data_IF_255170828139
#
_entry.id   IF_255170828139
#
_cell.length_a   1.000
_cell.length_b   1.000
_cell.length_c   1.000
_cell.angle_alpha   90.00
_cell.angle_beta   90.00
_cell.angle_gamma   90.00
#
_symmetry.space_group_name_H-M   'P 1'
#
loop_
_entity.id
_entity.type
_entity.pdbx_description
1 polymer ?
#
# COMPACT_ATOMS: atom_id res chain seq x y z
N UNK A 1 7.34 0.20 -24.41
CA UNK A 1 6.80 1.42 -23.67
C UNK A 1 5.61 2.01 -24.27
N UNK A 2 4.01 2.26 -24.20
CA UNK A 2 3.27 2.67 -24.87
C UNK A 2 3.25 4.22 -24.75
N UNK A 3 3.40 4.55 -26.36
CA UNK A 3 3.76 6.10 -26.22
C UNK A 3 2.01 6.17 -25.81
N UNK A 4 1.41 7.59 -25.39
CA UNK A 4 0.27 7.65 -24.67
C UNK A 4 0.25 9.51 -25.34
N UNK A 5 -1.07 9.79 -25.31
CA UNK A 5 -1.25 11.27 -25.82
C UNK A 5 -2.47 11.75 -24.51
N UNK A 6 -1.88 12.97 -24.13
CA UNK A 6 -3.42 14.10 -24.21
C UNK A 6 -4.05 14.45 -25.29
N UNK A 7 -5.36 13.99 -25.47
CA UNK A 7 -6.13 14.71 -26.28
C UNK A 7 -7.45 15.48 -25.63
N UNK A 8 -7.09 16.99 -26.58
CA UNK A 8 -9.07 17.87 -26.36
C UNK A 8 -9.66 17.86 -27.37
N UNK A 9 -10.70 17.38 -26.64
CA UNK A 9 -12.28 18.09 -27.42
C UNK A 9 -12.13 19.21 -28.15
N UNK A 10 -12.08 19.19 -29.85
CA UNK A 10 -12.46 20.72 -30.41
C UNK A 10 -13.94 21.41 -30.39
N UNK A 11 -14.60 20.70 -29.78
CA UNK A 11 -16.14 21.61 -29.49
C UNK A 11 -15.93 22.75 -28.19
N UNK A 12 -16.04 23.98 -28.26
CA UNK A 12 -15.64 24.98 -27.19
C UNK A 12 -16.53 24.64 -26.29
N UNK A 13 -17.95 24.21 -26.00
CA UNK A 13 -18.67 23.94 -25.22
C UNK A 13 -18.34 22.80 -24.55
N UNK A 14 -17.63 21.63 -25.03
CA UNK A 14 -17.24 20.38 -24.10
C UNK A 14 -15.69 21.05 -23.89
N UNK A 15 -14.69 20.92 -24.11
CA UNK A 15 -13.49 20.94 -23.95
C UNK A 15 -12.66 19.89 -23.30
N UNK A 16 -13.54 18.63 -23.22
CA UNK A 16 -12.78 17.41 -22.74
C UNK A 16 -11.65 16.99 -22.63
N UNK A 17 -10.75 16.87 -21.87
CA UNK A 17 -9.15 16.50 -22.11
C UNK A 17 -9.31 15.02 -21.47
N UNK A 18 -8.60 14.01 -21.98
CA UNK A 18 -7.95 13.03 -21.65
C UNK A 18 -7.03 12.19 -22.16
N UNK A 19 -6.48 11.41 -21.62
CA UNK A 19 -5.63 10.35 -22.12
C UNK A 19 -6.25 9.35 -23.27
N UNK A 20 -5.24 9.06 -24.02
CA UNK A 20 -5.37 8.13 -25.05
C UNK A 20 -4.07 7.10 -25.25
N UNK A 21 -4.18 6.01 -25.14
CA UNK A 21 -3.33 4.83 -25.20
C UNK A 21 -3.23 4.66 -26.69
N UNK A 22 -3.93 4.50 -27.97
CA UNK A 22 -3.84 4.22 -29.18
C UNK A 22 -3.11 5.56 -29.82
N UNK A 23 -1.85 4.71 -29.54
CA UNK A 23 -0.49 5.65 -30.66
C UNK A 23 -1.09 5.61 -32.30
N UNK A 24 -1.73 4.95 -32.68
CA UNK A 24 -1.96 4.70 -34.10
C UNK A 24 -3.53 5.72 -34.72
N UNK A 25 -3.76 6.50 -33.74
CA UNK A 25 -5.10 7.38 -34.18
C UNK A 25 -4.80 8.33 -34.59
N UNK A 26 -4.77 8.92 -35.99
CA UNK A 26 -4.70 10.04 -36.43
C UNK A 26 -5.95 11.17 -35.88
N UNK A 27 -7.14 10.37 -36.06
CA UNK A 27 -8.52 10.78 -35.90
C UNK A 27 -9.08 10.61 -34.22
N UNK A 28 -9.25 11.39 -33.50
CA UNK A 28 -9.72 10.14 -32.42
C UNK A 28 -11.22 11.07 -32.24
N UNK A 29 -12.58 10.63 -31.51
CA UNK A 29 -13.83 11.41 -31.31
C UNK A 29 -13.53 11.15 -29.41
N UNK A 30 -14.59 12.42 -29.24
CA UNK A 30 -14.40 12.83 -27.73
C UNK A 30 -15.42 12.02 -27.18
N UNK A 31 -15.41 10.88 -25.93
CA UNK A 31 -15.92 10.18 -25.61
C UNK A 31 -17.27 10.62 -24.67
N UNK A 32 -17.32 11.69 -24.40
CA UNK A 32 -18.13 12.67 -24.01
C UNK A 32 -19.02 13.35 -24.93
N UNK A 33 -19.03 13.84 -25.93
CA UNK A 33 -19.96 14.83 -26.83
C UNK A 33 -19.37 14.23 -28.58
N UNK A 34 -19.29 13.35 -28.17
CA UNK A 34 -19.03 12.72 -30.08
C UNK A 34 -18.40 13.59 -31.25
N UNK A 35 -17.60 14.61 -30.51
CA UNK A 35 -16.87 15.47 -31.87
C UNK A 35 -15.40 15.18 -32.42
N UNK A 36 -14.27 16.05 -32.90
CA UNK A 36 -13.16 15.21 -33.00
C UNK A 36 -12.51 15.85 -31.87
N UNK A 37 -11.65 15.08 -31.57
CA UNK A 37 -10.53 15.53 -30.95
C UNK A 37 -9.09 15.35 -30.80
N UNK A 38 -7.95 16.52 -30.90
CA UNK A 38 -6.99 16.59 -31.08
C UNK A 38 -6.11 16.26 -29.86
N UNK A 39 -4.62 15.98 -31.32
CA UNK A 39 -3.51 15.49 -29.79
C UNK A 39 -3.02 16.87 -28.84
N UNK A 40 -3.47 17.08 -27.51
CA UNK A 40 -2.75 18.19 -26.77
C UNK A 40 -2.02 18.00 -26.45
N UNK A 41 -1.34 17.28 -26.11
CA UNK A 41 0.10 17.17 -25.52
C UNK A 41 0.64 15.21 -25.81
N UNK A 42 2.05 15.06 -25.86
CA UNK A 42 2.52 13.43 -25.57
C UNK A 42 3.02 13.60 -24.54
N UNK A 43 2.80 12.07 -23.90
CA UNK A 43 3.67 11.26 -22.69
C UNK A 43 4.56 11.01 -22.83
N UNK A 44 5.69 11.46 -22.33
CA UNK A 44 6.75 11.46 -22.31
C UNK A 44 7.54 10.01 -21.62
N UNK A 45 7.78 9.19 -22.60
CA UNK A 45 8.32 7.46 -21.36
C UNK A 45 9.35 8.12 -20.89
N UNK A 46 10.24 8.62 -20.79
CA UNK A 46 11.33 8.58 -20.20
C UNK A 46 11.65 9.02 -18.80
N UNK A 47 10.53 8.87 -17.94
CA UNK A 47 10.39 8.75 -16.07
C UNK A 47 11.64 8.02 -15.76
N UNK A 48 12.68 8.67 -15.19
CA UNK A 48 13.74 8.36 -14.49
C UNK A 48 13.19 7.87 -12.78
N UNK A 49 13.26 6.30 -12.62
CA UNK A 49 12.85 6.20 -11.93
C UNK A 49 13.49 6.46 -10.89
N UNK A 50 13.20 7.46 -9.56
CA UNK A 50 13.93 7.82 -8.05
C UNK A 50 14.18 6.20 -7.28
N UNK A 51 15.45 5.65 -7.90
CA UNK A 51 15.99 4.56 -7.06
C UNK A 51 16.49 5.52 -5.81
N UNK A 52 15.83 4.91 -4.59
CA UNK A 52 16.44 5.31 -3.44
C UNK A 52 17.32 4.17 -2.19
N UNK A 53 18.13 4.01 -2.44
CA UNK A 53 18.80 3.64 -1.49
C UNK A 53 18.00 2.21 -0.40
N UNK A 54 18.14 0.81 -1.05
CA UNK A 54 17.66 0.18 -0.13
C UNK A 54 17.81 0.58 1.10
N UNK A 55 16.36 0.19 2.38
CA UNK A 55 16.05 0.44 3.57
C UNK A 55 16.88 -0.64 4.39
N UNK A 56 18.17 0.19 5.47
CA UNK A 56 19.12 -1.40 6.67
C UNK A 56 18.07 -1.74 7.30
N UNK A 57 16.21 -1.61 7.56
CA UNK A 57 15.52 -1.80 8.04
C UNK A 57 14.20 -3.07 7.84
N UNK A 58 14.36 -3.78 7.93
CA UNK A 58 13.89 -5.27 7.45
C UNK A 58 12.06 -5.06 8.09
N UNK A 59 11.47 -4.56 7.61
CA UNK A 59 10.03 -4.95 7.71
C UNK A 59 9.07 -6.19 6.99
N UNK A 60 8.33 -7.15 7.69
CA UNK A 60 7.34 -8.35 7.66
C UNK A 60 6.28 -7.48 8.07
N UNK A 61 5.54 -7.31 6.80
CA UNK A 61 4.01 -6.79 7.28
C UNK A 61 3.19 -8.02 7.89
N UNK A 62 1.90 -7.84 9.20
CA UNK A 62 1.50 -9.33 9.06
C UNK A 62 0.09 -8.31 8.88
N UNK A 63 -0.76 -9.21 8.25
CA UNK A 63 -2.31 -7.99 7.86
C UNK A 63 -3.31 -9.31 8.43
N UNK A 64 -3.77 -8.80 9.84
CA UNK A 64 -4.23 -9.95 10.44
C UNK A 64 -6.20 -9.68 10.35
N UNK A 65 -6.65 -10.60 9.84
CA UNK A 65 -7.27 -11.01 9.21
C UNK A 65 -8.57 -10.25 8.45
N UNK A 66 -7.34 -9.63 7.64
CA UNK A 66 -8.34 -8.35 6.20
C UNK A 66 -9.22 -9.02 5.31
N UNK A 67 -10.16 -8.75 5.31
CA UNK A 67 -11.32 -9.15 4.35
C UNK A 67 -11.12 -8.78 2.82
N UNK A 68 -10.83 -7.81 3.10
CA UNK A 68 -10.68 -7.40 1.07
C UNK A 68 -9.72 -7.60 0.26
N UNK A 69 -10.04 -8.05 -0.49
CA UNK A 69 -8.75 -8.84 -1.68
C UNK A 69 -8.19 -7.42 -1.97
N UNK A 70 -9.26 -6.84 -2.18
CA UNK A 70 -8.75 -5.10 -3.09
C UNK A 70 -7.43 -4.34 -2.26
N UNK A 71 -7.64 -4.47 -0.55
CA UNK A 71 -6.88 -3.97 0.62
C UNK A 71 -5.48 -4.55 0.54
N UNK A 72 -5.92 -6.06 0.12
CA UNK A 72 -4.27 -6.87 0.27
C UNK A 72 -3.94 -6.78 -0.41
N UNK A 73 -4.41 -6.94 -1.89
CA UNK A 73 -3.69 -6.58 -3.34
C UNK A 73 -2.73 -5.44 -3.12
N UNK A 74 -3.57 -4.04 -2.99
CA UNK A 74 -3.19 -2.39 -2.56
C UNK A 74 -1.66 -2.70 -1.30
N UNK A 75 -1.90 -3.44 -1.29
CA UNK A 75 -0.62 -3.55 0.61
C UNK A 75 0.36 -4.43 -0.33
N UNK A 76 -0.22 -5.04 -1.06
CA UNK A 76 1.38 -6.40 -1.82
C UNK A 76 1.64 -4.82 -2.43
N UNK A 77 0.90 -4.40 -3.21
CA UNK A 77 1.83 -3.47 -4.02
C UNK A 77 2.46 -2.11 -3.59
N UNK A 78 2.14 -1.89 -2.24
CA UNK A 78 3.26 -1.02 -1.70
C UNK A 78 4.26 -1.62 -1.23
N UNK A 79 4.18 -2.51 -0.37
CA UNK A 79 5.36 -3.66 -0.24
C UNK A 79 6.28 -3.52 -0.98
N UNK A 80 6.10 -3.79 -2.79
CA UNK A 80 6.67 -3.95 -3.39
C UNK A 80 7.60 -2.60 -3.73
N UNK A 81 6.81 -1.58 -4.02
CA UNK A 81 7.27 -0.05 -4.11
C UNK A 81 7.92 0.54 -2.76
N UNK A 82 8.16 0.01 -1.89
CA UNK A 82 9.22 0.31 -1.13
C UNK A 82 10.35 -1.04 -0.36
N UNK A 83 10.39 -2.18 -1.48
CA UNK A 83 11.66 -3.00 -1.36
C UNK A 83 11.24 -3.80 -0.13
N UNK A 84 9.91 -3.87 0.70
CA UNK A 84 9.62 -4.95 1.70
C UNK A 84 9.27 -6.22 0.89
N UNK A 85 9.96 -7.10 1.27
CA UNK A 85 10.30 -8.60 0.49
C UNK A 85 9.38 -9.78 0.92
N UNK A 86 8.90 -9.97 2.30
CA UNK A 86 8.02 -10.86 2.68
C UNK A 86 6.64 -10.12 3.25
N UNK A 87 5.67 -11.11 3.32
CA UNK A 87 4.25 -10.40 4.01
C UNK A 87 3.79 -11.73 4.66
N UNK A 88 3.31 -11.96 5.66
CA UNK A 88 2.40 -12.65 6.55
C UNK A 88 0.83 -12.38 6.33
N UNK A 89 0.10 -13.43 5.73
CA UNK A 89 -1.44 -13.22 5.83
C UNK A 89 -1.76 -14.13 6.82
N UNK A 90 -2.82 -13.93 7.98
CA UNK A 90 -3.51 -14.56 8.48
C UNK A 90 -5.14 -14.61 8.77
N UNK A 91 -5.34 -15.73 9.31
CA UNK A 91 -6.84 -16.37 9.31
C UNK A 91 -8.05 -16.28 8.58
N UNK A 92 -8.30 -15.24 7.69
CA UNK A 92 -9.22 -15.24 7.30
C UNK A 92 -9.09 -14.32 5.92
N UNK A 93 -7.65 -13.47 6.31
CA UNK A 93 -6.94 -12.87 4.87
C UNK A 93 -6.92 -13.29 3.44
N UNK A 94 -7.27 -12.78 2.68
CA UNK A 94 -7.34 -13.94 1.05
C UNK A 94 -5.77 -13.77 0.79
N UNK A 95 -5.07 -14.73 0.31
CA UNK A 95 -4.19 -15.30 -0.35
C UNK A 95 -3.63 -14.68 -1.69
N UNK A 96 -2.28 -14.85 -2.33
CA UNK A 96 -2.38 -14.39 -3.54
C UNK A 96 -3.30 -15.72 -4.60
N UNK A 97 -3.46 -16.56 -4.18
CA UNK A 97 -4.15 -17.62 -4.96
C UNK A 97 -5.34 -17.09 -5.44
N UNK A 98 -5.74 -16.31 -4.50
CA UNK A 98 -7.49 -15.65 -4.93
C UNK A 98 -7.81 -15.14 -6.33
N UNK A 99 -8.63 -15.93 -7.27
CA UNK A 99 -8.94 -15.34 -8.18
C UNK A 99 -8.55 -13.70 -8.73
N UNK A 100 -9.25 -12.70 -7.72
CA UNK A 100 -9.71 -11.80 -8.12
C UNK A 100 -7.62 -10.38 -7.61
N UNK A 101 -6.61 -11.82 -7.05
CA UNK A 101 -5.47 -11.02 -6.80
C UNK A 101 -4.88 -10.33 -8.00
N UNK A 102 -4.86 -11.34 -8.79
CA UNK A 102 -4.09 -10.88 -10.02
C UNK A 102 -4.04 -9.63 -10.94
N UNK A 103 -5.54 -8.89 -10.40
CA UNK A 103 -6.16 -7.29 -11.35
C UNK A 103 -5.94 -5.76 -10.36
N UNK A 104 -5.36 -6.57 -8.74
CA UNK A 104 -5.32 -5.61 -7.81
C UNK A 104 -3.82 -5.57 -7.70
N UNK A 105 -3.00 -6.73 -7.33
CA UNK A 105 -1.30 -6.66 -7.29
C UNK A 105 -0.77 -6.20 -8.49
N UNK A 106 -1.07 -6.06 -9.57
CA UNK A 106 -0.72 -5.45 -11.24
C UNK A 106 0.49 -6.15 -10.87
N UNK A 107 0.88 -7.51 -11.29
CA UNK A 107 2.30 -7.93 -10.79
C UNK A 107 3.22 -7.81 -10.14
N UNK A 108 3.15 -7.34 -8.71
CA UNK A 108 3.42 -7.14 -7.52
C UNK A 108 3.83 -8.72 -6.87
N UNK A 109 2.84 -8.98 -6.70
CA UNK A 109 2.54 -10.76 -6.10
C UNK A 109 3.94 -11.31 -6.86
N UNK A 110 4.49 -11.58 -7.99
CA UNK A 110 5.56 -12.72 -8.39
C UNK A 110 6.51 -11.79 -7.52
N UNK A 111 6.67 -10.70 -6.80
CA UNK A 111 7.70 -9.98 -6.22
C UNK A 111 8.09 -10.39 -4.73
N UNK A 112 7.12 -10.69 -4.86
CA UNK A 112 6.94 -10.82 -2.70
C UNK A 112 7.06 -12.24 -2.38
N UNK A 113 7.33 -12.89 -1.32
CA UNK A 113 7.38 -14.15 -0.72
C UNK A 113 6.22 -13.58 0.42
N UNK A 114 5.23 -15.01 0.37
CA UNK A 114 3.96 -14.46 1.22
C UNK A 114 4.15 -15.83 2.20
N UNK A 115 3.78 -15.84 3.46
CA UNK A 115 3.71 -16.83 4.08
C UNK A 115 2.09 -16.85 4.48
N UNK A 116 1.33 -17.94 4.98
CA UNK A 116 -0.11 -17.91 5.32
C UNK A 116 0.07 -18.47 6.93
N UNK A 117 -0.76 -17.72 7.64
CA UNK A 117 -0.79 -18.33 9.22
C UNK A 117 -2.15 -18.57 9.92
N UNK A 118 -3.13 -19.38 10.36
CA UNK A 118 -3.62 -19.84 10.26
C UNK A 118 -4.23 -18.70 12.04
N UNK A 119 -3.12 -18.73 12.51
CA UNK A 119 -3.50 -17.98 13.55
C UNK A 119 -2.28 -16.76 13.72
N UNK A 120 -2.95 -15.57 13.84
CA UNK A 120 -2.27 -13.97 13.90
C UNK A 120 -1.26 -14.18 14.91
N UNK A 121 -1.80 -14.40 16.05
CA UNK A 121 -1.32 -14.06 17.40
C UNK A 121 0.17 -15.20 17.49
N UNK A 122 0.06 -16.14 17.44
CA UNK A 122 1.44 -17.19 17.58
C UNK A 122 1.89 -17.02 16.30
N UNK A 123 2.24 -16.49 15.22
CA UNK A 123 2.48 -15.55 14.61
C UNK A 123 3.56 -14.96 15.15
N UNK A 124 2.76 -13.97 15.69
CA UNK A 124 3.29 -12.53 16.18
C UNK A 124 4.09 -13.25 17.66
N UNK A 125 3.81 -14.18 18.43
CA UNK A 125 4.84 -14.99 19.31
C UNK A 125 6.36 -15.17 19.00
N UNK A 126 5.88 -15.86 17.84
CA UNK A 126 7.11 -16.99 16.65
C UNK A 126 8.30 -15.65 16.17
N UNK A 127 7.67 -14.55 15.43
CA UNK A 127 8.71 -13.00 15.37
C UNK A 127 8.65 -12.72 16.75
N UNK A 128 8.61 -12.24 17.37
CA UNK A 128 9.14 -11.92 19.11
C UNK A 128 9.90 -12.44 19.08
N UNK A 129 10.11 -14.06 19.39
CA UNK A 129 11.27 -14.96 19.89
C UNK A 129 12.50 -14.54 19.08
N UNK A 130 12.14 -14.54 17.62
CA UNK A 130 12.92 -14.53 16.75
C UNK A 130 13.66 -12.98 16.44
N UNK A 131 13.20 -11.95 17.57
CA UNK A 131 14.19 -10.65 17.67
C UNK A 131 13.34 -9.84 16.83
N UNK A 132 12.34 -9.92 16.20
CA UNK A 132 11.44 -8.65 15.79
C UNK A 132 10.84 -8.32 16.85
N UNK A 133 10.82 -6.66 16.83
CA UNK A 133 9.92 -5.84 17.13
C UNK A 133 8.47 -5.45 16.44
N UNK A 134 7.38 -6.21 17.11
CA UNK A 134 6.48 -5.91 16.78
C UNK A 134 5.45 -4.82 17.23
N UNK A 135 4.95 -4.35 16.11
CA UNK A 135 4.39 -2.62 15.72
C UNK A 135 3.26 -2.75 15.27
N UNK A 136 2.27 -2.55 16.37
CA UNK A 136 0.90 -2.14 15.72
C UNK A 136 0.21 -1.09 15.03
N UNK A 137 -0.36 -0.93 14.12
CA UNK A 137 -1.22 0.00 13.75
C UNK A 137 -2.53 0.45 14.18
N UNK A 138 -2.71 0.69 14.89
CA UNK A 138 -4.05 1.09 15.05
C UNK A 138 -4.37 2.08 15.99
N UNK A 139 -5.48 2.79 16.25
CA UNK A 139 -5.86 3.75 16.64
C UNK A 139 -6.88 3.55 18.61
N UNK A 140 -5.78 3.90 19.11
CA UNK A 140 -6.22 3.80 20.47
C UNK A 140 -5.40 4.78 21.50
N UNK A 141 -6.08 4.96 23.00
CA UNK A 141 -5.73 5.76 23.24
C UNK A 141 -4.27 5.82 24.13
N UNK A 142 -3.65 4.75 24.00
CA UNK A 142 -2.03 4.51 24.01
C UNK A 142 -1.42 4.22 23.29
N UNK A 143 -1.83 4.83 21.92
CA UNK A 143 -1.27 4.87 20.61
C UNK A 143 0.06 5.77 20.31
N UNK A 144 0.91 5.95 19.95
CA UNK A 144 1.89 6.92 19.63
C UNK A 144 1.71 7.27 18.09
N UNK A 145 1.28 8.76 17.99
CA UNK A 145 1.26 9.20 16.96
C UNK A 145 2.31 9.08 16.15
N UNK A 146 2.22 8.70 14.95
CA UNK A 146 3.43 8.14 13.57
C UNK A 146 4.14 9.14 13.71
N UNK A 147 4.37 10.27 13.78
CA UNK A 147 5.07 11.81 13.56
C UNK A 147 6.20 11.43 14.50
N UNK A 148 5.56 11.07 16.09
CA UNK A 148 7.03 10.74 17.01
C UNK A 148 7.69 9.68 16.60
N UNK A 149 7.21 8.36 15.87
CA UNK A 149 8.27 7.51 15.39
C UNK A 149 9.52 7.92 15.13
N UNK A 150 10.82 7.68 15.65
CA UNK A 150 11.83 8.22 15.11
C UNK A 150 12.78 6.90 15.40
N UNK A 151 13.77 6.99 14.62
CA UNK A 151 15.43 5.97 14.16
C UNK A 151 15.55 5.31 16.15
N UNK A 152 15.49 5.77 16.92
CA UNK A 152 16.46 4.97 18.17
C UNK A 152 15.42 4.67 19.07
N UNK A 153 14.04 4.63 18.87
CA UNK A 153 12.77 3.61 18.89
C UNK A 153 13.05 2.43 18.34
N UNK A 154 13.17 2.22 16.86
CA UNK A 154 13.38 1.13 15.84
C UNK A 154 14.29 0.44 16.00
N UNK A 155 14.31 -1.11 16.20
CA UNK A 155 14.59 -1.98 15.98
C UNK A 155 15.15 -2.40 14.46
N UNK A 156 16.38 -3.29 14.00
CA UNK A 156 16.54 -3.35 12.33
C UNK A 156 15.30 -4.19 11.95
N UNK A 157 15.04 -5.23 12.47
CA UNK A 157 13.55 -6.71 12.56
C UNK A 157 12.85 -5.66 12.65
N UNK A 158 11.43 -5.66 11.79
CA UNK A 158 10.14 -5.01 12.39
C UNK A 158 9.12 -6.10 12.21
N UNK A 159 8.06 -6.00 12.66
CA UNK A 159 6.77 -6.55 11.97
C UNK A 159 5.92 -5.20 12.34
N UNK A 160 5.54 -5.42 11.09
CA UNK A 160 4.29 -4.06 11.36
C UNK A 160 2.62 -4.63 11.09
N UNK A 161 1.84 -4.74 12.19
CA UNK A 161 0.62 -5.50 11.91
C UNK A 161 -0.24 -4.35 11.85
N UNK A 162 -1.57 -5.11 10.93
CA UNK A 162 -2.31 -4.06 10.51
C UNK A 162 -3.35 -4.96 10.43
N UNK A 163 -4.63 -4.59 11.09
CA UNK A 163 -5.99 -5.11 11.41
C UNK A 163 -7.18 -5.31 10.99
N UNK A 164 -8.16 -5.80 10.69
CA UNK A 164 -9.32 -6.33 10.18
C UNK A 164 -10.27 -4.57 10.06
N UNK A 165 -10.60 -4.24 8.70
CA UNK A 165 -11.34 -3.46 8.64
C UNK A 165 -12.56 -3.20 9.49
N UNK A 166 -13.12 -3.82 10.14
CA UNK A 166 -14.14 -3.25 11.30
C UNK A 166 -13.74 -3.54 12.82
N UNK A 167 -13.15 -4.86 12.74
CA UNK A 167 -12.58 -5.22 13.85
C UNK A 167 -11.27 -4.55 14.43
N UNK A 168 -10.71 -3.95 13.83
CA UNK A 168 -9.11 -3.70 14.07
C UNK A 168 -8.08 -4.68 13.81
N UNK A 169 -7.05 -5.09 14.89
CA UNK A 169 -6.22 -5.34 15.21
C UNK A 169 -6.30 -6.67 16.71
N UNK A 170 -6.06 -7.95 16.80
CA UNK A 170 -6.83 -8.73 17.67
C UNK A 170 -5.97 -8.27 18.89
N UNK A 171 -7.03 -8.17 19.75
CA UNK A 171 -6.40 -7.28 21.39
C UNK A 171 -5.78 -8.36 21.97
N UNK A 172 -5.24 -9.34 21.92
CA UNK A 172 -3.70 -10.04 22.38
C UNK A 172 -2.39 -10.13 21.61
N UNK A 173 -2.75 -9.65 19.81
CA UNK A 173 -1.67 -9.38 18.87
C UNK A 173 -1.70 -7.77 20.04
N UNK A 174 -2.34 -6.98 19.99
CA UNK A 174 -1.61 -5.79 20.63
C UNK A 174 -1.65 -4.95 21.70
N UNK A 175 -1.94 -5.69 22.88
CA UNK A 175 -1.34 -6.33 24.08
C UNK A 175 0.36 -6.73 24.40
N UNK A 176 0.95 -7.70 23.33
CA UNK A 176 2.05 -7.99 22.69
C UNK A 176 2.91 -7.09 22.14
N UNK A 177 2.53 -6.17 21.52
CA UNK A 177 3.15 -5.40 20.72
C UNK A 177 4.11 -4.54 21.22
N UNK A 178 5.28 -4.11 21.31
CA UNK A 178 6.09 -3.51 21.75
C UNK A 178 5.89 -2.12 21.22
N UNK A 179 5.10 -1.84 20.62
CA UNK A 179 4.86 -0.34 20.04
C UNK A 179 3.77 -0.09 19.58
N UNK A 180 2.10 0.51 20.07
CA UNK A 180 1.04 0.98 19.41
C UNK A 180 1.45 2.48 18.53
N UNK A 181 0.90 2.14 17.09
CA UNK A 181 1.29 3.38 16.73
C UNK A 181 -0.29 3.71 16.22
N UNK A 182 -0.57 5.06 16.02
CA UNK A 182 -1.68 5.78 15.51
C UNK A 182 -1.39 6.77 14.08
N UNK A 183 -2.07 6.60 12.95
CA UNK A 183 -2.17 8.06 12.60
C UNK A 183 -3.24 8.88 12.36
N UNK A 184 -2.53 10.54 12.86
CA UNK A 184 -3.81 11.24 13.51
C UNK A 184 -5.22 12.01 13.08
N UNK A 185 -6.12 11.57 13.21
CA UNK A 185 -7.01 12.11 12.14
C UNK A 185 -7.75 13.48 13.16
N UNK A 186 -8.26 14.38 11.41
CA UNK A 186 -8.72 15.84 11.88
C UNK A 186 -9.73 16.13 11.15
N UNK A 187 -10.42 14.69 10.52
CA UNK A 187 -11.69 14.68 10.09
C UNK A 187 -12.93 13.77 11.10
N UNK A 188 -14.08 14.05 10.57
CA UNK A 188 -15.08 13.06 11.48
C UNK A 188 -15.02 11.29 11.38
N UNK A 189 -14.00 10.80 10.30
CA UNK A 189 -14.21 9.60 10.50
C UNK A 189 -12.51 8.81 11.07
N UNK A 190 -12.55 7.83 12.41
CA UNK A 190 -12.27 7.58 13.13
C UNK A 190 -11.03 6.94 13.09
N UNK A 191 -10.53 6.29 11.27
CA UNK A 191 -9.63 5.40 10.70
C UNK A 191 -9.85 5.64 8.80
N UNK A 192 -8.77 5.62 8.62
CA UNK A 192 -8.33 5.70 7.00
C UNK A 192 -8.48 4.48 7.02
N UNK A 193 -8.97 3.95 5.19
CA UNK A 193 -9.04 2.62 4.84
C UNK A 193 -7.46 1.99 4.93
N UNK A 194 -7.21 0.29 5.67
CA UNK A 194 -6.55 0.21 5.51
C UNK A 194 -4.63 -0.45 4.82
N UNK A 195 -5.25 -0.10 4.27
CA UNK A 195 -4.41 -0.05 2.47
C UNK A 195 -3.58 0.85 3.05
N UNK A 196 -4.83 2.28 2.99
CA UNK A 196 -4.28 3.67 2.49
C UNK A 196 -3.14 3.80 4.58
N UNK A 197 -3.91 3.62 5.09
CA UNK A 197 -3.22 3.60 6.66
C UNK A 197 -1.60 2.87 6.78
N UNK A 198 -1.68 1.50 6.07
CA UNK A 198 -0.40 0.84 5.90
C UNK A 198 0.28 1.20 4.77
N UNK A 199 0.47 2.26 3.94
CA UNK A 199 0.73 2.92 3.00
C UNK A 199 1.92 4.27 3.71
N UNK A 200 0.77 5.00 4.25
CA UNK A 200 1.58 5.81 5.11
C UNK A 200 2.01 5.55 6.49
N UNK A 201 1.83 4.35 6.52
CA UNK A 201 2.86 3.98 7.72
C UNK A 201 4.17 3.06 7.52
N UNK A 202 4.01 2.42 6.36
CA UNK A 202 5.65 1.88 5.37
C UNK A 202 5.96 2.92 5.33
N UNK A 203 5.35 4.18 4.50
CA UNK A 203 6.71 5.23 4.31
C UNK A 203 7.71 5.92 5.18
N UNK A 204 6.68 6.35 6.49
CA UNK A 204 6.99 6.91 7.40
C UNK A 204 8.43 6.33 8.33
N UNK A 205 7.93 4.90 8.50
CA UNK A 205 8.68 3.93 9.06
C UNK A 205 10.46 3.50 8.04
N UNK A 206 10.28 3.61 6.76
CA UNK A 206 11.56 3.39 5.93
C UNK A 206 12.44 4.48 5.42
N UNK A 207 11.43 5.73 5.74
CA UNK A 207 11.93 6.89 5.92
C UNK A 207 12.92 7.53 6.97
N UNK A 208 12.17 7.10 8.00
CA UNK A 208 12.81 7.73 9.27
C UNK A 208 14.29 6.56 9.34
N UNK A 209 14.24 5.71 9.04
CA UNK A 209 15.02 4.26 8.87
C UNK A 209 16.63 5.09 8.08
N UNK A 210 15.99 5.51 6.88
CA UNK A 210 17.17 6.50 6.26
C UNK A 210 17.99 7.33 6.63
N UNK A 211 17.47 7.90 7.84
CA UNK A 211 18.27 8.79 8.22
C UNK A 211 18.78 8.68 9.58
#
# INVERSE_FOLDING_TARGET
>A
MVAGFFRECTNPDCGFRYPDLNSNCELAYCPKCGEVATVASRINSNQKNLYVSESRLEIIPLLDNIRSVYNVGSIIRTCEGFGIREIILSGITPTPVHPRMDKTGLGSIQNIKWVFANNGLQKVIELKAKGFQVISLESSQTAIPIGQVNKTILQKHLCLVVGNEKHGIDPEIQKISDLVIAIPMSGEKESFNVSVAFGIAAYHLVMVARV
#
